data_IF_534746360445
#
_entry.id   IF_534746360445
#
_cell.length_a   1.000
_cell.length_b   1.000
_cell.length_c   1.000
_cell.angle_alpha   90.00
_cell.angle_beta   90.00
_cell.angle_gamma   90.00
#
_symmetry.space_group_name_H-M   'P 1'
#
loop_
_entity.id
_entity.type
_entity.pdbx_description
1 polymer ?
#
# COMPACT_ATOMS: atom_id res chain seq x y z
N UNK A 1 -3.34 -50.13 -40.74
CA UNK A 1 -1.72 -49.27 -40.24
C UNK A 1 -2.37 -48.96 -39.18
N UNK A 2 -1.77 -49.30 -38.15
CA UNK A 2 -1.84 -48.47 -36.84
C UNK A 2 -0.48 -47.75 -36.75
N UNK A 3 -0.31 -46.45 -36.54
CA UNK A 3 0.29 -45.60 -36.13
C UNK A 3 0.68 -45.33 -34.69
N UNK A 4 1.36 -45.35 -33.90
CA UNK A 4 1.89 -45.41 -33.03
C UNK A 4 2.23 -44.18 -32.43
N UNK A 5 0.91 -43.35 -31.17
CA UNK A 5 1.15 -42.15 -30.38
C UNK A 5 2.13 -42.51 -29.28
N UNK A 6 3.49 -41.54 -30.02
CA UNK A 6 4.58 -41.71 -28.38
C UNK A 6 4.41 -40.65 -27.49
N UNK A 7 3.84 -41.10 -26.76
CA UNK A 7 3.24 -40.05 -25.65
C UNK A 7 4.73 -39.25 -24.97
N UNK A 8 4.86 -38.08 -25.29
CA UNK A 8 6.04 -37.16 -24.47
C UNK A 8 5.46 -37.07 -23.01
N UNK A 9 6.26 -37.84 -22.78
CA UNK A 9 6.93 -37.58 -20.78
C UNK A 9 6.48 -36.16 -20.67
N UNK A 10 5.32 -35.57 -20.00
CA UNK A 10 5.75 -34.40 -19.58
C UNK A 10 6.81 -33.80 -18.63
N UNK A 11 6.89 -32.59 -18.72
CA UNK A 11 8.22 -32.37 -17.39
C UNK A 11 7.85 -33.12 -15.84
N UNK A 12 8.71 -34.02 -14.96
CA UNK A 12 9.08 -34.49 -14.09
C UNK A 12 8.40 -33.53 -13.20
N UNK A 13 6.60 -33.67 -12.38
CA UNK A 13 6.35 -32.72 -11.37
C UNK A 13 7.04 -33.36 -10.41
N UNK A 14 8.37 -32.94 -9.94
CA UNK A 14 9.02 -32.65 -8.35
C UNK A 14 8.10 -32.68 -7.24
N UNK A 15 7.85 -33.48 -7.10
CA UNK A 15 6.83 -33.92 -5.62
C UNK A 15 7.54 -33.05 -4.68
N UNK A 16 7.22 -32.19 -4.58
CA UNK A 16 7.57 -31.12 -3.58
C UNK A 16 6.67 -31.42 -2.54
N UNK A 17 8.28 -31.50 -1.20
CA UNK A 17 7.43 -31.92 -0.05
C UNK A 17 6.75 -31.11 0.58
N UNK A 18 5.78 -31.82 1.01
CA UNK A 18 4.58 -31.15 1.89
C UNK A 18 4.72 -31.34 4.18
N UNK A 19 4.16 -30.76 3.92
CA UNK A 19 3.92 -30.96 5.36
C UNK A 19 1.54 -30.78 5.97
N UNK A 20 1.44 -31.99 6.65
CA UNK A 20 -0.17 -31.75 6.75
C UNK A 20 -0.88 -30.75 7.95
N UNK A 21 -1.51 -29.61 7.39
CA UNK A 21 -2.10 -28.60 8.09
C UNK A 21 -3.57 -29.19 8.42
N UNK A 22 -4.19 -28.52 9.06
CA UNK A 22 -5.57 -28.21 9.51
C UNK A 22 -6.18 -27.23 9.88
N UNK A 23 -7.31 -27.13 9.90
CA UNK A 23 -8.15 -25.63 10.33
C UNK A 23 -9.04 -26.60 10.66
N UNK A 24 -10.74 -25.41 10.22
CA UNK A 24 -11.72 -26.27 10.89
C UNK A 24 -12.81 -26.68 9.90
N UNK A 25 -12.09 -26.42 8.93
CA UNK A 25 -12.43 -27.05 7.23
C UNK A 25 -12.06 -28.41 7.34
N UNK A 26 -10.84 -29.19 7.76
CA UNK A 26 -10.35 -30.09 7.75
C UNK A 26 -8.57 -30.01 7.44
N UNK A 27 -8.34 -31.01 6.92
CA UNK A 27 -6.53 -31.20 6.44
C UNK A 27 -6.34 -30.81 5.08
N UNK A 28 -4.60 -30.09 4.47
CA UNK A 28 -4.60 -29.91 3.55
C UNK A 28 -3.27 -29.91 3.71
N UNK A 29 -2.44 -30.39 2.51
CA UNK A 29 -0.94 -30.29 2.00
C UNK A 29 -0.53 -29.20 1.86
N UNK A 30 0.33 -28.13 2.61
CA UNK A 30 1.23 -27.02 2.66
C UNK A 30 2.26 -27.36 1.87
N UNK A 31 3.09 -27.08 1.17
CA UNK A 31 4.38 -26.92 0.65
C UNK A 31 5.67 -26.79 1.80
N UNK A 32 6.58 -27.39 1.79
CA UNK A 32 6.91 -27.41 3.26
C UNK A 32 8.29 -26.62 2.77
N UNK A 33 8.49 -26.09 2.09
CA UNK A 33 8.96 -24.97 1.86
C UNK A 33 8.59 -23.24 1.75
N UNK A 34 6.72 -23.24 2.45
CA UNK A 34 6.07 -21.86 2.26
C UNK A 34 6.35 -22.25 3.87
N UNK A 35 5.99 -20.87 4.02
CA UNK A 35 5.85 -20.35 5.62
C UNK A 35 4.64 -19.71 6.06
N UNK A 36 3.90 -19.64 4.55
CA UNK A 36 1.76 -19.67 5.22
C UNK A 36 1.35 -20.90 5.39
N UNK A 37 0.25 -20.72 5.96
CA UNK A 37 -0.59 -22.15 6.57
C UNK A 37 -1.52 -22.59 5.86
N UNK A 38 -2.56 -23.14 5.88
CA UNK A 38 -3.64 -23.61 5.64
C UNK A 38 -4.63 -23.10 4.96
N UNK A 39 -4.61 -21.76 5.64
CA UNK A 39 -5.44 -20.76 5.85
C UNK A 39 -5.20 -19.56 4.80
N UNK A 40 -3.89 -19.17 4.51
CA UNK A 40 -3.13 -18.70 2.94
C UNK A 40 -3.55 -19.92 1.96
N UNK A 41 -2.88 -20.97 2.14
CA UNK A 41 -3.70 -22.02 0.67
C UNK A 41 -4.74 -22.01 0.23
N UNK A 42 -5.98 -22.32 1.65
CA UNK A 42 -7.37 -22.14 0.37
C UNK A 42 -7.36 -20.60 0.39
N UNK A 43 -7.12 -19.43 0.96
CA UNK A 43 -7.08 -18.01 0.00
C UNK A 43 -7.16 -18.16 -1.19
N UNK A 44 -5.40 -18.69 -1.19
CA UNK A 44 -4.55 -18.80 -3.16
C UNK A 44 -5.52 -19.83 -3.77
N UNK A 45 -5.99 -20.88 -3.22
CA UNK A 45 -7.16 -21.50 -4.24
C UNK A 45 -8.97 -20.87 -4.75
N UNK A 46 -9.09 -20.08 -3.64
CA UNK A 46 -10.27 -19.47 -3.42
C UNK A 46 -10.42 -17.72 -4.68
N UNK A 47 -9.26 -17.26 -3.85
CA UNK A 47 -8.90 -16.08 -4.58
C UNK A 47 -7.70 -15.85 -5.70
N UNK A 48 -7.82 -15.92 -7.12
CA UNK A 48 -6.95 -16.14 -7.80
C UNK A 48 -7.47 -14.86 -9.05
N UNK A 49 -7.25 -13.84 -8.77
CA UNK A 49 -7.89 -12.88 -9.34
C UNK A 49 -7.68 -11.37 -9.74
N UNK A 50 -6.60 -10.68 -9.55
CA UNK A 50 -6.34 -9.66 -10.01
C UNK A 50 -4.62 -10.14 -10.13
N UNK A 51 -3.91 -10.84 -9.83
CA UNK A 51 -2.52 -11.36 -10.40
C UNK A 51 -1.85 -10.82 -9.22
N UNK A 52 -2.61 -9.55 -8.61
CA UNK A 52 -1.78 -8.73 -7.14
C UNK A 52 -1.49 -9.31 -6.29
N UNK A 53 -0.47 -9.89 -6.08
CA UNK A 53 -0.28 -10.60 -4.35
C UNK A 53 0.25 -9.57 -3.57
N UNK A 54 -0.25 -9.56 -2.51
CA UNK A 54 0.48 -9.17 -0.85
C UNK A 54 1.81 -8.27 -0.69
N UNK A 55 2.91 -9.87 -1.00
CA UNK A 55 3.97 -9.40 -1.95
C UNK A 55 4.22 -8.15 -2.45
N UNK A 56 3.47 -7.68 -3.34
CA UNK A 56 4.16 -6.71 -4.38
C UNK A 56 3.39 -4.98 -3.41
N UNK A 57 2.74 -5.16 -2.26
CA UNK A 57 3.16 -4.02 -1.04
C UNK A 57 3.32 -4.45 -0.09
N UNK A 58 5.03 -3.71 -0.46
CA UNK A 58 5.53 -4.08 0.62
C UNK A 58 5.47 -2.93 2.25
N UNK A 59 4.95 -1.49 1.87
CA UNK A 59 4.76 -0.83 3.12
C UNK A 59 3.49 -1.92 4.23
N UNK A 60 2.51 -2.53 2.96
CA UNK A 60 1.84 -3.23 3.49
C UNK A 60 1.78 -4.70 4.33
N UNK A 61 3.22 -5.27 4.09
CA UNK A 61 3.46 -6.63 4.54
C UNK A 61 4.10 -6.07 5.93
N UNK A 62 5.04 -4.14 5.54
CA UNK A 62 5.73 -3.63 7.33
C UNK A 62 4.89 -3.40 8.23
N UNK A 63 3.41 -3.12 7.67
CA UNK A 63 2.36 -2.76 9.18
C UNK A 63 2.06 -4.03 9.19
N UNK A 64 1.82 -4.80 8.50
CA UNK A 64 1.09 -6.12 9.44
C UNK A 64 2.48 -6.65 10.10
N UNK A 65 3.75 -6.64 10.35
CA UNK A 65 4.79 -6.80 11.04
C UNK A 65 4.25 -6.17 11.91
N UNK A 66 3.99 -4.66 11.91
CA UNK A 66 3.88 -3.65 12.96
C UNK A 66 3.25 -4.11 14.09
N UNK A 67 2.00 -4.23 13.12
CA UNK A 67 0.61 -4.41 14.59
C UNK A 67 1.44 -6.17 15.15
N UNK A 68 1.53 -6.73 14.24
CA UNK A 68 1.66 -8.53 15.10
C UNK A 68 2.72 -8.18 16.22
N UNK A 69 3.69 -7.58 16.09
CA UNK A 69 4.79 -6.98 16.95
C UNK A 69 4.76 -6.21 17.88
N UNK A 70 3.49 -4.96 17.84
CA UNK A 70 3.04 -4.50 18.56
C UNK A 70 1.86 -4.98 19.77
N UNK A 71 1.04 -5.83 18.93
CA UNK A 71 0.14 -6.78 19.71
C UNK A 71 1.03 -8.03 20.75
N UNK A 72 1.93 -8.50 20.23
CA UNK A 72 2.58 -9.23 21.15
C UNK A 72 3.43 -9.24 22.58
N UNK A 73 3.96 -7.71 22.22
CA UNK A 73 4.53 -7.26 23.12
C UNK A 73 3.77 -6.78 24.36
N UNK A 74 2.34 -6.29 23.84
CA UNK A 74 1.27 -5.50 24.38
C UNK A 74 0.53 -6.85 25.26
N UNK A 75 0.26 -8.23 24.35
CA UNK A 75 -0.14 -9.22 25.17
C UNK A 75 1.03 -10.12 25.99
N UNK A 76 1.85 -10.05 26.02
CA UNK A 76 3.34 -10.09 26.83
C UNK A 76 2.82 -9.24 28.09
N UNK A 77 2.72 -7.89 27.71
CA UNK A 77 3.48 -7.35 29.05
C UNK A 77 1.90 -7.32 30.17
N UNK A 78 0.33 -7.63 29.23
CA UNK A 78 -0.75 -8.02 29.98
C UNK A 78 -0.31 -9.60 30.93
N UNK A 79 0.47 -10.58 30.08
CA UNK A 79 0.72 -11.61 30.60
C UNK A 79 -0.15 -12.78 30.41
N UNK A 80 -0.85 -11.99 29.05
CA UNK A 80 -1.48 -13.32 28.40
C UNK A 80 -0.95 -14.46 26.98
N UNK A 81 0.65 -13.67 26.94
CA UNK A 81 1.34 -14.42 26.22
C UNK A 81 2.02 -14.57 26.77
N UNK A 82 2.85 -15.87 26.73
CA UNK A 82 4.39 -15.62 26.95
C UNK A 82 5.38 -15.43 26.64
N UNK A 83 6.13 -15.32 27.89
CA UNK A 83 7.65 -14.68 27.07
C UNK A 83 8.60 -14.70 26.13
N UNK A 84 8.29 -16.21 26.23
CA UNK A 84 9.50 -17.02 24.78
C UNK A 84 8.96 -16.99 23.69
N UNK A 85 7.30 -16.75 23.49
CA UNK A 85 6.61 -16.81 22.27
C UNK A 85 6.71 -15.24 21.42
N UNK A 86 6.29 -14.32 22.74
CA UNK A 86 6.94 -12.64 22.04
C UNK A 86 8.21 -12.15 21.73
N UNK A 87 9.06 -13.08 22.43
CA UNK A 87 10.64 -13.12 21.61
C UNK A 87 10.32 -13.39 20.30
N UNK A 88 10.09 -14.21 20.30
CA UNK A 88 10.00 -15.59 18.81
C UNK A 88 9.35 -14.81 17.78
N UNK A 89 7.40 -13.91 18.10
CA UNK A 89 6.86 -13.36 17.04
C UNK A 89 7.55 -12.25 16.47
N UNK A 90 8.41 -11.48 17.94
CA UNK A 90 9.07 -10.04 17.64
C UNK A 90 10.10 -9.93 16.89
N UNK A 91 10.69 -11.80 16.80
CA UNK A 91 12.07 -11.58 15.84
C UNK A 91 11.55 -11.73 14.51
N UNK A 92 10.76 -12.83 14.31
CA UNK A 92 10.24 -12.76 13.04
C UNK A 92 9.82 -11.52 12.49
N UNK A 93 8.87 -10.50 12.79
CA UNK A 93 8.80 -9.67 12.11
C UNK A 93 9.79 -8.97 12.18
N UNK A 94 10.81 -8.93 13.02
CA UNK A 94 12.18 -7.52 12.56
C UNK A 94 12.89 -8.75 11.44
N UNK A 95 12.46 -9.89 11.08
CA UNK A 95 12.91 -10.53 9.68
C UNK A 95 12.43 -10.04 8.52
N UNK A 96 11.34 -9.55 8.66
CA UNK A 96 9.72 -9.19 7.23
C UNK A 96 9.99 -7.75 7.39
N UNK A 97 10.37 -6.79 8.41
CA UNK A 97 11.00 -5.36 8.66
C UNK A 97 11.95 -5.62 7.05
N UNK A 98 13.02 -6.42 7.49
CA UNK A 98 14.24 -6.58 6.96
C UNK A 98 14.41 -6.76 5.25
N UNK A 99 13.21 -7.13 5.45
CA UNK A 99 12.56 -7.60 3.99
C UNK A 99 12.87 -9.02 3.18
N UNK A 100 12.35 -9.96 4.38
CA UNK A 100 12.84 -11.41 4.26
C UNK A 100 11.45 -11.78 4.32
N UNK A 101 11.55 -12.98 3.46
CA UNK A 101 9.91 -13.91 3.47
C UNK A 101 8.68 -13.10 3.09
N UNK A 102 8.96 -11.51 2.54
CA UNK A 102 7.47 -10.98 1.48
C UNK A 102 7.25 -11.86 0.62
N UNK A 103 7.74 -12.57 -0.23
CA UNK A 103 7.31 -13.76 -0.67
C UNK A 103 6.38 -14.77 -0.37
N UNK A 104 6.34 -15.02 0.78
CA UNK A 104 5.17 -15.58 1.12
C UNK A 104 4.14 -14.94 1.45
N UNK A 105 4.07 -13.60 1.52
CA UNK A 105 2.68 -13.14 1.57
C UNK A 105 1.79 -13.31 0.00
N UNK A 106 1.33 -14.57 -0.35
CA UNK A 106 0.76 -14.98 -1.36
C UNK A 106 -0.64 -14.38 -1.94
N UNK A 107 -1.48 -13.81 -0.96
CA UNK A 107 -2.48 -13.69 -1.09
C UNK A 107 -2.78 -12.77 -2.26
N UNK A 108 -4.16 -12.91 -3.50
CA UNK A 108 -4.78 -11.92 -4.08
C UNK A 108 -5.52 -10.40 -2.98
N UNK A 109 -4.80 -9.43 -3.86
CA UNK A 109 -5.42 -8.52 -2.78
C UNK A 109 -7.25 -7.78 -3.29
N UNK A 110 -7.77 -8.69 -4.38
CA UNK A 110 -9.25 -9.28 -4.55
C UNK A 110 -9.46 -10.28 -3.81
N UNK A 111 -10.18 -10.39 -2.01
CA UNK A 111 -10.42 -11.41 -1.52
C UNK A 111 -11.53 -11.11 -0.75
N UNK A 112 -12.86 -12.05 -0.42
CA UNK A 112 -13.73 -11.96 0.46
C UNK A 112 -13.16 -12.03 1.79
N UNK A 113 -14.02 -11.51 2.64
CA UNK A 113 -14.13 -12.17 3.80
C UNK A 113 -13.38 -10.64 4.91
N UNK A 114 -13.70 -9.33 4.41
CA UNK A 114 -13.12 -8.87 4.59
C UNK A 114 -11.71 -8.53 5.28
N UNK A 115 -10.78 -8.84 4.70
CA UNK A 115 -9.33 -8.82 5.18
C UNK A 115 -8.57 -10.15 6.05
N UNK A 116 -9.71 -10.81 6.14
CA UNK A 116 -9.24 -12.35 7.07
C UNK A 116 -8.27 -13.15 6.13
N UNK A 117 -7.97 -13.19 4.90
CA UNK A 117 -7.44 -13.82 4.50
C UNK A 117 -5.83 -13.35 4.84
N UNK A 118 -5.88 -12.10 4.19
CA UNK A 118 -4.32 -11.03 4.33
C UNK A 118 -3.66 -11.30 5.88
N UNK A 119 -4.78 -11.21 7.04
CA UNK A 119 -4.51 -11.16 8.46
C UNK A 119 -3.89 -12.47 8.70
N UNK A 120 -4.61 -13.65 8.09
CA UNK A 120 -4.15 -15.06 8.12
C UNK A 120 -2.82 -15.36 7.78
N UNK A 121 -2.81 -14.72 6.28
CA UNK A 121 -1.32 -14.71 6.25
C UNK A 121 -0.12 -13.97 6.52
N UNK A 122 -0.20 -13.21 7.24
CA UNK A 122 0.56 -12.62 8.16
C UNK A 122 0.89 -13.68 9.39
N UNK A 123 -0.30 -13.92 10.33
CA UNK A 123 -0.45 -14.79 11.57
C UNK A 123 0.35 -16.02 10.76
N UNK A 124 0.19 -16.90 9.82
CA UNK A 124 0.54 -17.89 9.89
C UNK A 124 2.28 -17.84 9.43
N UNK A 125 2.48 -17.15 8.32
CA UNK A 125 4.20 -16.71 8.08
C UNK A 125 4.78 -16.13 9.58
N UNK A 126 4.30 -15.32 9.97
CA UNK A 126 4.93 -15.12 11.47
C UNK A 126 5.08 -15.99 12.20
N UNK A 127 4.13 -17.79 12.48
CA UNK A 127 4.08 -18.51 13.81
C UNK A 127 5.58 -19.00 13.02
N UNK A 128 5.06 -19.73 11.82
CA UNK A 128 6.11 -20.75 10.98
C UNK A 128 7.84 -20.09 11.52
N UNK A 129 7.86 -19.10 10.67
CA UNK A 129 9.47 -18.03 11.14
C UNK A 129 9.85 -18.04 12.90
N UNK A 130 8.40 -17.93 13.52
CA UNK A 130 8.81 -18.35 14.96
C UNK A 130 8.97 -19.68 15.68
N UNK A 131 8.39 -20.46 15.26
CA UNK A 131 8.59 -21.65 15.46
C UNK A 131 10.00 -22.17 15.21
N UNK A 132 10.45 -21.93 13.84
CA UNK A 132 11.85 -22.52 13.82
C UNK A 132 12.61 -21.47 14.28
N UNK A 133 12.50 -20.54 14.93
CA UNK A 133 13.53 -19.61 15.52
C UNK A 133 13.05 -20.26 17.24
N UNK A 134 12.10 -21.01 17.53
CA UNK A 134 12.36 -21.68 18.74
C UNK A 134 12.97 -23.24 18.94
N UNK A 135 12.92 -23.65 17.75
CA UNK A 135 13.63 -24.67 17.39
C UNK A 135 12.94 -25.81 16.92
N UNK A 136 11.60 -25.67 16.55
CA UNK A 136 10.55 -26.22 16.21
C UNK A 136 10.18 -26.44 14.36
N UNK A 137 9.48 -27.61 13.69
CA UNK A 137 9.22 -27.14 12.54
C UNK A 137 8.30 -26.55 12.07
N UNK A 138 8.56 -25.91 11.13
CA UNK A 138 6.60 -25.35 10.70
C UNK A 138 5.60 -26.27 10.65
N UNK A 139 4.20 -25.42 11.20
CA UNK A 139 3.42 -26.49 11.52
C UNK A 139 2.95 -26.73 12.95
N UNK A 140 4.48 -26.79 13.37
CA UNK A 140 4.11 -27.81 15.08
C UNK A 140 3.30 -26.54 15.88
N UNK A 141 1.77 -26.09 15.25
CA UNK A 141 1.15 -24.94 16.24
C UNK A 141 0.74 -25.10 17.77
N UNK A 142 1.01 -26.57 17.95
CA UNK A 142 0.95 -27.00 19.66
C UNK A 142 2.01 -26.03 20.28
N UNK A 143 3.44 -25.69 19.98
CA UNK A 143 4.08 -24.94 20.24
C UNK A 143 4.06 -22.84 19.95
N UNK A 144 3.62 -22.85 19.12
CA UNK A 144 2.90 -21.63 18.68
C UNK A 144 1.96 -21.64 17.69
N UNK A 145 0.66 -21.06 18.08
CA UNK A 145 -0.43 -20.95 17.33
C UNK A 145 -0.75 -19.98 16.31
N UNK A 146 -0.72 -19.68 14.68
CA UNK A 146 -0.85 -18.21 13.87
C UNK A 146 -2.35 -17.55 14.70
N UNK A 147 -3.48 -18.56 15.63
CA UNK A 147 -4.71 -17.84 15.79
C UNK A 147 -4.20 -17.42 17.60
N UNK A 148 -3.98 -18.32 18.00
CA UNK A 148 -4.05 -18.18 19.69
C UNK A 148 -3.07 -17.48 20.12
N UNK A 149 -1.26 -17.80 19.40
CA UNK A 149 -0.83 -16.91 19.68
C UNK A 149 -0.71 -15.24 19.23
N UNK A 150 -0.19 -15.63 17.70
CA UNK A 150 0.11 -14.43 16.49
C UNK A 150 -0.85 -13.35 17.06
N UNK A 151 -2.48 -13.79 16.49
CA UNK A 151 -3.16 -12.99 17.12
C UNK A 151 -3.93 -12.81 18.11
N UNK A 152 -3.37 -13.47 19.10
CA UNK A 152 -4.03 -12.61 20.57
C UNK A 152 -4.56 -11.83 21.06
N UNK A 153 -5.57 -11.73 21.33
CA UNK A 153 -6.38 -10.09 22.06
C UNK A 153 -6.71 -9.46 20.22
N UNK A 154 -6.88 -9.89 19.23
CA UNK A 154 -6.78 -9.36 17.83
C UNK A 154 -8.35 -9.93 17.22
N UNK A 155 -8.84 -9.06 16.40
CA UNK A 155 -9.66 -9.51 15.29
C UNK A 155 -9.22 -9.18 14.26
N UNK A 156 -9.50 -9.87 12.81
CA UNK A 156 -9.39 -8.97 11.45
C UNK A 156 -9.74 -7.47 11.88
N UNK A 157 -11.03 -7.51 12.27
CA UNK A 157 -11.36 -6.20 12.00
C UNK A 157 -10.64 -4.74 12.85
N UNK A 158 -9.64 -5.44 13.38
CA UNK A 158 -8.78 -3.90 14.17
C UNK A 158 -7.28 -4.10 13.88
N UNK A 159 -7.28 -5.01 13.71
CA UNK A 159 -5.55 -5.49 12.74
C UNK A 159 -5.44 -5.25 11.37
N UNK A 160 -6.27 -5.43 10.47
CA UNK A 160 -5.86 -5.38 9.26
C UNK A 160 -6.55 -3.75 9.02
N UNK A 161 -7.46 -2.95 9.21
CA UNK A 161 -7.50 -1.72 9.06
C UNK A 161 -6.52 -0.61 9.15
N UNK A 162 -5.94 -1.27 10.65
CA UNK A 162 -5.09 -0.68 11.36
C UNK A 162 -3.82 -0.96 10.61
N UNK A 163 -3.55 -2.20 9.98
CA UNK A 163 -2.52 -2.50 8.85
C UNK A 163 -2.43 -1.50 7.56
N UNK A 164 -3.55 -0.98 7.46
CA UNK A 164 -3.25 -0.57 6.11
C UNK A 164 -3.80 0.87 6.07
N UNK A 165 -3.84 1.41 7.58
CA UNK A 165 -4.26 2.92 7.72
C UNK A 165 -2.29 3.42 7.91
N UNK A 166 -1.46 2.23 8.71
CA UNK A 166 -0.24 2.55 8.33
C UNK A 166 0.64 2.62 6.66
N UNK A 167 -0.16 1.64 6.06
CA UNK A 167 0.52 1.54 4.87
C UNK A 167 0.16 2.10 3.65
N UNK A 168 -0.77 3.06 3.72
CA UNK A 168 -0.95 3.86 3.28
C UNK A 168 -0.81 5.04 3.89
N UNK A 169 -0.06 5.56 4.76
CA UNK A 169 0.48 6.88 5.52
C UNK A 169 1.95 6.27 5.20
N UNK A 170 2.68 5.31 5.30
CA UNK A 170 4.39 5.09 4.88
C UNK A 170 4.29 5.05 2.95
N UNK A 171 2.80 5.05 2.69
CA UNK A 171 2.80 5.35 1.00
C UNK A 171 3.24 6.41 0.75
N UNK A 172 2.19 7.32 1.16
CA UNK A 172 2.10 8.78 0.88
C UNK A 172 3.14 9.24 1.61
N UNK A 173 3.92 9.02 2.15
CA UNK A 173 5.32 9.93 2.59
C UNK A 173 6.28 9.79 1.48
N UNK A 174 6.05 8.90 0.58
CA UNK A 174 7.04 8.60 -0.64
C UNK A 174 6.26 9.54 -1.73
N UNK A 175 5.38 9.69 -2.09
CA UNK A 175 4.41 10.63 -2.79
C UNK A 175 4.62 11.81 -2.56
N UNK A 176 4.44 12.33 -1.21
CA UNK A 176 4.37 13.87 -1.34
C UNK A 176 6.51 14.25 -0.59
N UNK A 177 6.89 13.09 -0.86
CA UNK A 177 8.68 13.33 -1.26
C UNK A 177 8.53 13.40 -3.05
N UNK A 178 8.26 12.64 -3.70
CA UNK A 178 8.53 13.31 -5.00
C UNK A 178 7.37 14.24 -5.43
N UNK A 179 6.16 14.64 -5.08
CA UNK A 179 5.94 15.80 -5.14
C UNK A 179 6.31 17.04 -4.76
N UNK A 180 7.13 17.22 -3.25
CA UNK A 180 8.16 18.05 -3.08
C UNK A 180 9.66 17.73 -4.33
N UNK A 181 9.94 17.33 -4.79
CA UNK A 181 10.93 17.48 -5.94
C UNK A 181 10.40 18.38 -7.02
N UNK A 182 9.18 17.83 -7.60
CA UNK A 182 8.45 18.29 -8.61
C UNK A 182 7.94 19.97 -8.20
N UNK A 183 7.77 20.61 -6.79
CA UNK A 183 7.34 21.93 -6.79
C UNK A 183 8.86 22.23 -6.10
N UNK A 184 9.64 21.84 -5.93
CA UNK A 184 10.97 22.93 -6.08
C UNK A 184 11.51 23.02 -7.21
N UNK A 185 11.57 21.93 -7.94
CA UNK A 185 11.91 21.91 -9.84
C UNK A 185 10.75 23.17 -10.31
N UNK A 186 9.87 23.16 -9.74
CA UNK A 186 8.87 24.38 -10.63
C UNK A 186 9.23 25.49 -10.47
N UNK A 187 9.25 25.94 -8.95
CA UNK A 187 10.40 27.25 -8.45
C UNK A 187 11.19 27.62 -8.60
N UNK A 188 12.06 26.83 -9.19
CA UNK A 188 13.34 26.74 -10.18
C UNK A 188 12.70 27.39 -11.16
N UNK A 189 12.18 27.01 -12.20
CA UNK A 189 11.46 27.66 -13.41
C UNK A 189 10.83 28.98 -13.28
N UNK A 190 9.85 28.96 -11.95
CA UNK A 190 9.63 30.64 -12.09
C UNK A 190 10.67 31.24 -11.66
N UNK A 191 11.59 31.33 -10.85
CA UNK A 191 12.62 31.91 -10.88
C UNK A 191 13.40 32.17 -12.20
N UNK A 192 13.85 30.55 -13.00
CA UNK A 192 14.47 31.46 -14.33
C UNK A 192 13.62 31.94 -15.50
N UNK A 193 12.33 31.89 -15.25
CA UNK A 193 11.97 32.56 -16.05
C UNK A 193 10.90 33.63 -15.52
N UNK A 194 11.25 34.06 -14.45
CA UNK A 194 10.81 35.36 -13.84
C UNK A 194 10.92 37.05 -14.92
N UNK A 195 11.79 37.13 -15.82
CA UNK A 195 11.96 38.27 -16.80
C UNK A 195 11.03 37.76 -18.44
N UNK A 196 10.59 36.37 -18.39
CA UNK A 196 10.01 35.91 -20.03
C UNK A 196 8.93 36.51 -20.06
N UNK A 197 8.61 37.35 -20.73
CA UNK A 197 7.06 38.06 -20.95
C UNK A 197 6.17 37.18 -21.97
N UNK A 198 5.23 36.73 -21.69
CA UNK A 198 4.11 36.57 -22.59
C UNK A 198 2.57 36.75 -21.98
N UNK A 199 1.88 36.31 -23.28
CA UNK A 199 0.48 36.49 -22.99
C UNK A 199 -0.32 35.33 -21.97
N UNK A 200 -0.94 36.03 -20.69
CA UNK A 200 -1.71 35.52 -20.25
C UNK A 200 -2.75 34.96 -20.86
N UNK A 201 -3.61 34.18 -20.94
CA UNK A 201 -4.76 33.69 -21.94
C UNK A 201 -6.20 33.43 -20.46
N UNK A 202 -7.16 33.89 -20.80
CA UNK A 202 -8.73 32.87 -20.67
C UNK A 202 -9.43 32.55 -21.79
N UNK A 203 -9.77 31.51 -21.13
CA UNK A 203 -10.66 30.28 -22.41
C UNK A 203 -10.10 30.48 -23.30
N UNK A 204 -8.77 30.36 -23.47
CA UNK A 204 -7.55 29.85 -24.68
C UNK A 204 -7.75 31.35 -25.20
N UNK A 205 -7.87 32.37 -25.11
CA UNK A 205 -7.67 34.10 -25.75
C UNK A 205 -6.96 34.78 -25.28
N UNK A 206 -6.32 35.44 -25.84
CA UNK A 206 -5.30 36.55 -25.66
C UNK A 206 -6.11 37.67 -24.28
N UNK A 207 -5.54 37.59 -23.09
CA UNK A 207 -6.01 38.61 -21.89
C UNK A 207 -5.44 39.56 -21.77
N UNK A 208 -3.78 39.24 -20.88
CA UNK A 208 -3.24 40.31 -20.84
C UNK A 208 -1.91 39.95 -20.43
N UNK A 209 -0.69 40.80 -20.30
CA UNK A 209 0.86 40.59 -20.48
C UNK A 209 1.06 39.48 -19.13
N UNK A 210 1.65 39.05 -18.71
CA UNK A 210 1.96 38.17 -17.84
C UNK A 210 3.47 37.35 -17.83
N UNK A 211 4.34 36.84 -17.02
CA UNK A 211 5.43 36.10 -16.82
C UNK A 211 5.55 34.70 -16.81
N UNK A 212 6.42 34.06 -18.07
CA UNK A 212 6.48 32.61 -17.79
C UNK A 212 6.52 31.93 -15.95
N UNK A 213 7.81 32.92 -15.77
CA UNK A 213 7.72 32.15 -14.58
C UNK A 213 6.65 32.46 -13.32
N UNK A 214 5.39 33.47 -13.63
CA UNK A 214 4.72 33.44 -12.71
C UNK A 214 3.51 32.55 -13.33
N UNK A 215 3.50 31.90 -13.81
CA UNK A 215 2.74 30.63 -14.68
C UNK A 215 3.32 29.43 -13.95
N UNK A 216 4.31 29.07 -13.99
CA UNK A 216 5.49 28.23 -13.23
C UNK A 216 5.35 27.87 -11.88
N UNK A 217 5.46 29.67 -11.02
CA UNK A 217 5.00 29.47 -9.87
C UNK A 217 3.05 29.03 -9.36
N UNK A 218 2.80 29.70 -10.28
CA UNK A 218 1.04 29.09 -10.13
C UNK A 218 0.81 27.98 -9.84
N UNK A 219 2.03 26.52 -10.99
CA UNK A 219 2.07 25.54 -10.72
C UNK A 219 2.52 24.83 -9.76
N UNK A 220 3.71 25.37 -8.80
CA UNK A 220 4.38 24.83 -7.52
C UNK A 220 3.49 25.65 -6.42
N UNK A 221 2.77 26.35 -6.92
CA UNK A 221 1.67 26.90 -5.32
C UNK A 221 0.85 25.69 -5.33
N UNK A 222 -0.09 25.35 -6.43
CA UNK A 222 -0.74 24.34 -6.65
C UNK A 222 -0.50 22.81 -6.20
N UNK A 223 0.48 22.93 -6.73
CA UNK A 223 1.65 21.06 -6.01
C UNK A 223 1.39 21.53 -4.37
N UNK A 224 2.07 22.41 -3.77
CA UNK A 224 2.53 22.62 -2.56
C UNK A 224 0.72 22.58 -1.84
N UNK A 225 0.00 23.19 -2.24
CA UNK A 225 -1.18 23.22 -1.46
C UNK A 225 -2.32 21.58 -1.40
N UNK A 226 -1.70 20.92 -2.90
CA UNK A 226 -2.49 19.57 -2.72
C UNK A 226 -1.29 19.17 -1.62
N UNK A 227 -0.31 19.01 -1.46
CA UNK A 227 0.36 17.86 -0.52
C UNK A 227 0.31 18.37 1.04
N UNK A 228 -0.31 19.86 1.22
CA UNK A 228 -0.53 20.31 2.41
C UNK A 228 -1.85 19.24 2.85
N UNK A 229 -2.54 19.51 2.10
CA UNK A 229 -4.26 18.51 2.11
C UNK A 229 -3.49 16.76 2.29
N UNK A 230 -2.98 16.33 1.21
CA UNK A 230 -2.50 15.12 1.43
C UNK A 230 -2.11 15.06 2.38
N UNK A 231 -1.41 15.15 3.29
CA UNK A 231 -0.81 15.48 4.70
C UNK A 231 -1.57 15.56 5.81
N UNK A 232 -2.48 16.10 5.89
CA UNK A 232 -3.52 16.64 6.53
C UNK A 232 -4.60 15.32 6.75
N UNK A 233 -4.56 14.43 5.22
CA UNK A 233 -6.10 13.59 5.32
C UNK A 233 -4.61 12.18 5.98
N UNK A 234 -3.83 12.35 5.46
CA UNK A 234 -2.78 10.96 6.25
C UNK A 234 -2.52 11.34 7.57
N UNK A 235 -2.67 11.91 8.02
CA UNK A 235 -2.32 12.38 9.87
C UNK A 235 -4.10 11.67 10.40
N UNK A 236 -4.73 11.80 9.66
CA UNK A 236 -6.43 11.21 10.10
C UNK A 236 -6.02 9.63 9.99
N UNK A 237 -5.06 9.21 9.12
CA UNK A 237 -5.27 7.77 9.43
C UNK A 237 -4.26 7.04 10.79
N UNK A 238 -3.55 8.09 11.44
CA UNK A 238 -2.84 7.42 12.22
C UNK A 238 -3.38 7.13 13.44
N UNK A 239 -5.27 8.05 13.49
CA UNK A 239 -6.02 7.33 14.50
C UNK A 239 -6.57 5.64 13.97
N UNK A 240 -6.03 4.95 14.83
CA UNK A 240 -6.40 3.63 14.94
C UNK A 240 -7.55 3.09 16.20
N UNK A 241 -7.76 1.36 15.30
CA UNK A 241 -9.20 0.72 16.13
C UNK A 241 -8.47 -0.46 17.08
N UNK A 242 -7.27 0.06 16.93
CA UNK A 242 -6.46 -1.46 17.72
C UNK A 242 -6.84 -1.90 19.28
N UNK A 243 -7.37 -2.95 19.89
CA UNK A 243 -7.88 -3.62 20.48
C UNK A 243 -9.42 -3.41 20.87
N UNK A 244 -10.23 -2.74 19.52
CA UNK A 244 -11.82 -2.99 19.05
C UNK A 244 -11.80 -4.38 19.15
N UNK A 245 -11.39 -4.93 18.78
CA UNK A 245 -11.60 -6.59 18.40
C UNK A 245 -12.71 -6.60 17.32
N UNK A 246 -13.84 -7.26 17.55
CA UNK A 246 -15.06 -7.90 16.59
C UNK A 246 -15.60 -6.46 16.27
N UNK A 247 -16.05 -5.59 17.14
CA UNK A 247 -17.07 -4.78 16.91
C UNK A 247 -17.27 -3.22 17.28
N UNK A 248 -15.58 -3.23 18.17
CA UNK A 248 -15.16 -2.07 19.00
C UNK A 248 -15.68 -1.73 20.32
N UNK A 249 -16.05 -3.19 20.72
CA UNK A 249 -16.31 -3.44 22.49
C UNK A 249 -15.29 -4.11 22.90
N UNK A 250 -14.09 -4.48 22.05
CA UNK A 250 -13.04 -5.02 23.47
C UNK A 250 -12.72 -6.35 23.51
N UNK A 251 -14.22 -7.24 23.19
CA UNK A 251 -14.46 -8.59 23.48
C UNK A 251 -13.02 -9.72 23.43
N UNK A 252 -13.18 -10.65 24.27
CA UNK A 252 -11.92 -11.19 24.65
C UNK A 252 -10.23 -10.52 24.60
N UNK A 253 -10.26 -9.42 24.86
CA UNK A 253 -9.21 -8.74 25.26
C UNK A 253 -8.74 -8.67 26.69
N UNK A 254 -7.71 -8.52 27.44
CA UNK A 254 -7.37 -7.67 28.88
C UNK A 254 -7.43 -6.58 28.84
N UNK A 255 -8.12 -6.53 29.87
CA UNK A 255 -7.90 -4.73 30.18
C UNK A 255 -6.92 -3.64 30.21
N UNK A 256 -7.21 -2.82 29.24
CA UNK A 256 -5.65 -1.90 29.30
C UNK A 256 -5.27 -2.11 27.98
N UNK A 257 -5.44 -3.74 26.95
CA UNK A 257 -5.08 -3.67 25.74
C UNK A 257 -5.22 -3.03 24.75
N UNK A 258 -6.54 -1.91 24.90
CA UNK A 258 -6.30 -0.53 23.68
C UNK A 258 -5.34 -0.18 23.93
N UNK A 259 -5.11 0.54 24.90
CA UNK A 259 -4.11 1.43 25.39
C UNK A 259 -2.91 1.16 25.18
N UNK A 260 -2.62 0.25 25.67
CA UNK A 260 -0.83 -0.51 25.76
C UNK A 260 -0.86 -0.87 24.17
N UNK A 261 -1.23 -1.50 23.25
CA UNK A 261 -0.91 -2.14 22.10
C UNK A 261 -0.77 -0.62 20.97
N UNK A 262 -1.55 0.29 21.40
CA UNK A 262 -1.30 1.56 20.53
C UNK A 262 -0.07 1.93 21.00
N UNK A 263 0.71 2.47 22.20
CA UNK A 263 1.42 2.68 22.58
C UNK A 263 2.66 1.69 22.22
N UNK A 264 2.64 0.44 22.43
CA UNK A 264 3.95 -0.36 20.88
C UNK A 264 3.79 -0.54 20.07
N UNK A 265 2.56 -0.05 19.67
CA UNK A 265 2.62 0.06 17.67
C UNK A 265 3.34 1.23 17.33
N UNK A 266 3.01 2.47 18.04
CA UNK A 266 3.57 3.91 17.99
C UNK A 266 5.41 3.27 18.80
N UNK A 267 5.76 2.75 19.03
CA UNK A 267 7.04 2.42 19.60
C UNK A 267 8.29 1.69 18.52
N UNK A 268 7.12 0.50 17.71
CA UNK A 268 7.53 -0.35 16.91
C UNK A 268 7.65 0.22 15.85
N UNK A 269 6.62 1.43 15.48
CA UNK A 269 6.44 1.89 13.90
C UNK A 269 7.14 2.83 13.91
N UNK A 270 7.57 3.67 15.04
CA UNK A 270 8.13 5.04 14.89
C UNK A 270 7.08 5.97 14.14
N UNK A 271 5.61 5.50 14.29
CA UNK A 271 4.38 6.89 13.80
C UNK A 271 4.16 7.32 15.07
N UNK A 272 3.17 7.95 14.89
CA UNK A 272 2.51 9.09 16.43
C UNK A 272 1.15 7.98 16.03
N UNK A 273 1.08 7.24 16.29
CA UNK A 273 -0.49 6.68 16.32
C UNK A 273 -1.10 7.08 17.87
N UNK A 274 -2.59 6.97 17.47
CA UNK A 274 -3.46 7.15 18.62
C UNK A 274 -4.78 6.41 18.80
N UNK A 275 -4.97 6.07 19.20
CA UNK A 275 -5.77 5.20 19.88
C UNK A 275 -7.35 5.95 19.54
N UNK A 276 -8.28 5.45 18.57
CA UNK A 276 -9.54 5.92 18.48
C UNK A 276 -10.53 6.52 19.84
N UNK A 277 -10.98 7.53 20.07
CA UNK A 277 -11.94 8.13 21.01
C UNK A 277 -13.08 7.13 21.37
N UNK A 278 -13.50 6.71 20.13
CA UNK A 278 -14.89 5.29 20.01
C UNK A 278 -14.38 4.33 19.28
N UNK A 279 -14.00 3.31 19.83
CA UNK A 279 -13.64 2.41 18.91
C UNK A 279 -14.59 1.32 18.35
N UNK A 280 -15.96 1.74 18.87
CA UNK A 280 -16.76 1.23 17.87
C UNK A 280 -17.19 1.87 16.35
N UNK A 281 -17.05 3.32 16.36
CA UNK A 281 -17.17 4.18 15.55
C UNK A 281 -15.90 4.29 14.51
N UNK A 282 -14.30 3.42 15.45
CA UNK A 282 -13.47 3.36 14.71
C UNK A 282 -13.32 2.15 13.77
N UNK A 283 -14.28 1.40 14.11
CA UNK A 283 -14.23 0.12 13.80
C UNK A 283 -15.42 -0.37 12.59
N UNK A 284 -16.28 1.06 12.03
CA UNK A 284 -17.20 0.24 11.11
C UNK A 284 -16.90 2.25 10.47
N UNK A 285 -16.14 3.07 10.57
CA UNK A 285 -16.08 4.14 9.73
C UNK A 285 -15.08 4.09 9.05
N UNK A 286 -14.84 3.99 7.98
CA UNK A 286 -14.02 3.74 6.15
C UNK A 286 -13.55 5.55 6.04
N UNK A 287 -14.32 6.46 6.13
CA UNK A 287 -14.64 7.93 5.97
C UNK A 287 -13.13 8.42 6.16
N UNK A 288 -11.59 7.99 6.86
CA UNK A 288 -10.81 8.28 6.59
C UNK A 288 -10.11 7.79 5.47
N UNK A 289 -10.52 6.69 4.66
CA UNK A 289 -9.67 6.36 3.55
C UNK A 289 -10.66 6.96 2.41
N UNK A 290 -11.90 7.12 2.09
CA UNK A 290 -12.55 8.44 1.45
C UNK A 290 -11.89 9.50 1.46
N UNK A 291 -11.04 10.13 2.37
CA UNK A 291 -10.78 11.42 2.56
C UNK A 291 -9.77 11.65 1.80
N UNK A 292 -8.53 10.28 2.28
CA UNK A 292 -7.10 10.52 0.91
C UNK A 292 -7.26 9.82 -0.21
N UNK A 293 -8.30 9.23 -0.37
CA UNK A 293 -8.95 8.81 -1.75
C UNK A 293 -8.95 9.87 -2.67
N UNK A 294 -9.96 10.87 -1.97
CA UNK A 294 -10.46 12.58 -2.65
C UNK A 294 -9.28 13.44 -2.57
N UNK A 295 -8.54 13.29 -1.57
CA UNK A 295 -7.42 14.09 -1.64
C UNK A 295 -6.34 13.93 -2.77
N UNK A 296 -6.14 12.59 -2.92
CA UNK A 296 -5.04 12.26 -4.27
C UNK A 296 -5.73 12.12 -5.88
N UNK A 297 -6.95 11.71 -5.55
CA UNK A 297 -7.82 12.49 -6.80
C UNK A 297 -7.38 14.14 -7.18
N UNK A 298 -7.85 14.73 -6.59
CA UNK A 298 -7.59 16.32 -6.16
C UNK A 298 -6.16 16.79 -6.80
N UNK A 299 -5.47 16.05 -6.26
CA UNK A 299 -3.86 16.29 -6.75
C UNK A 299 -3.87 15.68 -8.35
N UNK A 300 -4.45 14.53 -8.53
CA UNK A 300 -4.37 14.22 -10.17
C UNK A 300 -4.91 14.90 -11.20
N UNK A 301 -6.12 15.33 -10.35
CA UNK A 301 -6.66 16.25 -11.03
C UNK A 301 -5.71 17.69 -11.92
N UNK A 302 -5.54 18.32 -10.45
CA UNK A 302 -4.45 19.33 -10.67
C UNK A 302 -3.11 19.40 -11.53
N UNK A 303 -2.68 17.96 -11.22
CA UNK A 303 -1.26 17.47 -12.24
C UNK A 303 -2.09 17.12 -13.38
N UNK A 304 -2.79 16.75 -13.73
CA UNK A 304 -3.53 16.25 -14.61
C UNK A 304 -3.70 17.65 -15.82
N UNK A 305 -3.58 18.91 -15.27
CA UNK A 305 -4.46 20.26 -15.89
C UNK A 305 -2.82 20.82 -16.26
N UNK A 306 -1.81 20.94 -15.21
CA UNK A 306 -0.31 21.35 -15.24
C UNK A 306 0.39 20.62 -16.82
N UNK A 307 -0.18 18.99 -16.76
CA UNK A 307 0.67 18.40 -17.69
C UNK A 307 -0.10 19.10 -19.25
N UNK A 308 -1.41 18.94 -19.35
CA UNK A 308 -1.87 19.74 -20.10
C UNK A 308 -1.77 20.89 -20.67
N UNK A 309 -1.45 21.93 -20.11
CA UNK A 309 -0.64 23.29 -20.44
C UNK A 309 0.55 23.13 -21.00
N UNK A 310 1.23 22.57 -19.95
CA UNK A 310 2.62 22.18 -20.37
C UNK A 310 2.87 21.46 -22.38
N UNK A 311 1.92 20.48 -22.16
CA UNK A 311 1.72 19.52 -23.59
C UNK A 311 1.19 20.89 -25.07
N UNK A 312 0.38 21.40 -24.46
CA UNK A 312 -0.17 22.63 -25.09
C UNK A 312 1.26 23.94 -25.13
N UNK A 313 1.77 24.83 -24.19
CA UNK A 313 2.33 25.48 -24.74
C UNK A 313 3.79 25.36 -25.49
N UNK A 314 3.84 23.73 -25.35
CA UNK A 314 4.95 23.24 -26.12
C UNK A 314 4.63 22.85 -27.72
N UNK A 315 3.33 22.70 -28.19
CA UNK A 315 2.75 22.46 -29.03
C UNK A 315 3.08 23.20 -30.72
N UNK A 316 3.43 22.42 -31.92
CA UNK A 316 4.35 22.87 -32.89
C UNK A 316 5.52 22.37 -33.29
N UNK A 317 6.64 22.90 -33.55
CA UNK A 317 6.68 24.23 -33.40
C UNK A 317 6.41 25.02 -34.55
N UNK A 318 5.67 24.74 -35.67
CA UNK A 318 5.45 25.42 -36.74
C UNK A 318 3.76 26.26 -36.82
N UNK A 319 3.27 24.81 -36.43
CA UNK A 319 1.71 25.16 -36.35
C UNK A 319 1.06 25.08 -35.29
N UNK A 320 1.57 25.35 -34.20
CA UNK A 320 1.40 25.53 -32.61
C UNK A 320 2.09 26.59 -31.89
N UNK A 321 1.77 26.54 -30.49
CA UNK A 321 2.01 27.63 -29.21
C UNK A 321 3.55 27.99 -29.58
N UNK A 322 4.43 26.74 -29.09
CA UNK A 322 5.88 27.01 -29.21
C UNK A 322 6.28 27.74 -28.33
N UNK A 323 5.43 28.31 -26.99
CA UNK A 323 6.15 29.20 -26.24
C UNK A 323 7.19 28.90 -25.31
N UNK A 324 7.22 27.05 -25.03
CA UNK A 324 7.94 27.04 -24.55
C UNK A 324 8.59 25.43 -25.16
N UNK A 325 10.18 25.00 -24.86
CA UNK A 325 10.12 23.90 -25.31
C UNK A 325 10.74 22.59 -24.12
N UNK A 326 10.04 21.52 -24.09
CA UNK A 326 10.18 20.31 -23.35
C UNK A 326 11.47 18.82 -23.89
N UNK A 327 12.48 19.08 -23.14
CA UNK A 327 13.48 18.20 -23.48
C UNK A 327 13.04 16.64 -24.37
N UNK A 328 13.87 16.45 -25.48
CA UNK A 328 13.17 15.42 -26.43
C UNK A 328 13.42 14.29 -24.88
N UNK A 329 12.62 13.41 -25.36
CA UNK A 329 12.62 12.22 -24.32
C UNK A 329 12.70 10.94 -24.96
N UNK A 330 12.40 11.01 -26.36
CA UNK A 330 12.30 10.04 -27.47
C UNK A 330 11.49 9.95 -28.90
N UNK A 331 12.14 9.54 -29.77
CA UNK A 331 11.59 9.81 -30.89
C UNK A 331 9.94 9.71 -31.22
N UNK A 332 9.07 10.57 -31.29
CA UNK A 332 7.35 10.03 -31.17
C UNK A 332 7.01 10.02 -32.62
N UNK A 333 7.30 9.14 -33.26
CA UNK A 333 6.86 8.62 -34.80
C UNK A 333 8.20 7.72 -35.63
N UNK A 334 6.92 6.91 -36.39
CA UNK A 334 7.70 5.74 -36.92
C UNK A 334 7.96 6.05 -38.26
N UNK A 335 7.01 7.00 -39.03
CA UNK A 335 6.51 7.68 -40.13
C UNK A 335 7.43 8.85 -40.24
N UNK A 336 7.08 10.06 -39.01
CA UNK A 336 7.90 11.22 -39.14
C UNK A 336 9.13 11.65 -38.72
N UNK A 337 10.09 11.61 -39.32
CA UNK A 337 11.39 11.51 -38.50
C UNK A 337 11.70 13.14 -38.27
N UNK A 338 12.25 13.05 -36.58
CA UNK A 338 12.32 13.88 -36.22
C UNK A 338 11.48 14.64 -35.43
N UNK A 339 9.98 14.13 -35.23
CA UNK A 339 9.00 14.30 -34.71
C UNK A 339 8.91 14.04 -32.69
N UNK A 340 9.07 14.76 -32.06
CA UNK A 340 8.95 15.18 -30.59
C UNK A 340 7.64 14.84 -29.96
N UNK A 341 7.19 14.05 -29.36
CA UNK A 341 5.97 14.26 -28.49
C UNK A 341 6.46 14.49 -27.40
N UNK A 342 5.39 15.61 -26.13
CA UNK A 342 5.49 15.43 -25.11
C UNK A 342 5.05 13.79 -24.02
N UNK A 343 5.78 13.29 -24.61
CA UNK A 343 5.60 12.19 -23.85
C UNK A 343 5.18 11.86 -22.26
N UNK A 344 6.34 12.58 -21.69
CA UNK A 344 5.91 12.63 -20.15
C UNK A 344 5.11 13.19 -19.68
N UNK A 345 4.24 14.26 -19.85
CA UNK A 345 3.04 14.59 -19.52
C UNK A 345 2.01 13.70 -20.02
N UNK A 346 1.86 13.40 -21.11
CA UNK A 346 0.97 11.91 -21.67
C UNK A 346 0.71 10.86 -20.42
N UNK A 347 2.07 10.34 -20.37
CA UNK A 347 2.39 9.09 -19.16
C UNK A 347 1.82 9.85 -17.77
N UNK A 348 2.20 11.08 -16.98
CA UNK A 348 1.66 11.51 -16.24
C UNK A 348 -0.16 11.77 -16.25
N UNK A 349 -0.54 12.34 -17.32
CA UNK A 349 -2.16 12.51 -17.68
C UNK A 349 -2.77 11.07 -17.31
N UNK A 350 -2.29 9.76 -18.02
CA UNK A 350 -2.68 8.44 -18.01
C UNK A 350 -2.77 7.63 -16.24
N UNK A 351 -1.66 8.07 -15.55
CA UNK A 351 -1.60 8.00 -13.80
C UNK A 351 -2.93 8.33 -13.48
N UNK A 352 -2.88 10.37 -13.86
CA UNK A 352 -3.71 10.78 -13.31
C UNK A 352 -5.51 10.21 -13.46
N UNK A 353 -5.53 10.08 -14.70
CA UNK A 353 -6.64 8.92 -14.94
C UNK A 353 -6.79 7.97 -14.17
N UNK A 354 -5.71 6.66 -13.88
CA UNK A 354 -6.16 6.01 -12.91
C UNK A 354 -6.55 5.79 -11.52
N UNK A 355 -6.22 6.93 -11.25
CA UNK A 355 -5.94 7.58 -9.60
C UNK A 355 -7.36 7.89 -9.74
N UNK A 356 -8.30 8.96 -10.40
CA UNK A 356 -9.31 9.24 -10.70
C UNK A 356 -10.34 8.49 -10.77
N UNK A 357 -10.25 7.28 -11.48
CA UNK A 357 -10.90 5.87 -11.63
C UNK A 357 -10.92 5.13 -10.33
N UNK A 358 -9.74 4.84 -9.12
CA UNK A 358 -9.93 4.44 -7.92
C UNK A 358 -10.46 5.07 -6.82
N UNK A 359 -10.35 6.60 -6.95
CA UNK A 359 -11.75 7.16 -5.83
C UNK A 359 -12.75 6.84 -6.22
N UNK A 360 -13.24 6.49 -7.47
CA UNK A 360 -14.52 6.06 -7.69
C UNK A 360 -15.03 4.32 -6.77
N UNK A 361 -13.76 3.18 -7.38
CA UNK A 361 -13.72 2.05 -6.45
C UNK A 361 -13.85 2.56 -5.39
N UNK A 362 -12.92 3.18 -4.46
CA UNK A 362 -12.98 3.82 -2.73
C UNK A 362 -14.08 4.22 -2.35
N UNK A 363 -14.78 5.20 -3.22
CA UNK A 363 -16.07 5.78 -2.67
C UNK A 363 -17.23 4.84 -2.90
N UNK A 364 -17.07 3.19 -3.02
CA UNK A 364 -18.28 2.30 -3.34
C UNK A 364 -17.75 1.44 -2.44
N UNK A 365 -16.40 1.28 -2.62
CA UNK A 365 -16.67 0.38 -1.36
C UNK A 365 -16.49 0.20 0.35
#
# INVERSE_FOLDING_TARGET
AADQISGKAGPDVELTAVRREHDSLGERDVPLSAYYGVQTLRARENFDLSGLPLSNFKHFVDALAFVKKGAAQANCELGVLAKEKMVAICAACDEILAGKFHEHFVVDMIQGGAGTSTNMNANEVIANRALELMGHNKGEYEFLHPNDDVNCSQSTNDAYPTAIKLAVYLSIQNTLAALGELKAALEAKEQEFSHVLKMGRTENQDAVPMTLGQEFGSYAMTIGTAMHSMQLAADGLLEINMGATAIGTGINSPPGYADLVTIKLAQVSGLPVRKAVNLVQGTQDAGGFVQMSANMKRAAVQLSKICNDLRWLSSGPRCGLYEIRLPPMQPGSSIMPGKVNPGIPEMVSQVCFTIIGYDVTVSMA
#
